data_IF_877841780115
#
_entry.id   IF_877841780115
#
_cell.length_a   1.000
_cell.length_b   1.000
_cell.length_c   1.000
_cell.angle_alpha   90.00
_cell.angle_beta   90.00
_cell.angle_gamma   90.00
#
_symmetry.space_group_name_H-M   'P 1'
#
loop_
_entity.id
_entity.type
_entity.pdbx_description
1 polymer ?
#
# COMPACT_ATOMS: atom_id res chain seq x y z
N UNK A 1 7.80 25.00 15.41
CA UNK A 1 6.70 24.05 16.12
C UNK A 1 6.74 22.95 15.03
N UNK A 2 7.00 21.58 14.60
CA UNK A 2 7.15 20.84 13.90
C UNK A 2 5.42 20.11 14.45
N UNK A 3 4.99 20.24 13.46
CA UNK A 3 3.22 19.81 13.37
C UNK A 3 3.63 18.11 13.22
N UNK A 4 3.34 17.39 14.17
CA UNK A 4 3.79 15.92 14.11
C UNK A 4 2.45 15.72 12.92
N UNK A 5 2.83 14.43 11.84
CA UNK A 5 2.55 14.15 10.57
C UNK A 5 1.74 13.13 11.25
N UNK A 6 -0.15 12.74 11.05
CA UNK A 6 -0.51 11.61 11.26
C UNK A 6 -0.08 10.57 10.08
N UNK A 7 0.13 9.79 10.44
CA UNK A 7 0.19 8.37 9.55
C UNK A 7 -0.66 7.52 9.20
N UNK A 8 -1.18 7.17 8.38
CA UNK A 8 -2.29 5.78 8.04
C UNK A 8 -2.05 4.42 7.30
N UNK A 9 -2.04 3.86 7.93
CA UNK A 9 -1.89 2.37 6.95
C UNK A 9 -2.75 2.11 5.99
N UNK A 10 -3.20 1.82 4.95
CA UNK A 10 -4.10 0.98 4.08
C UNK A 10 -3.85 0.13 3.78
N UNK A 11 -4.30 -1.33 4.15
CA UNK A 11 -4.02 -2.76 3.71
C UNK A 11 -5.11 -3.48 2.75
N UNK A 12 -5.53 -4.36 2.24
CA UNK A 12 -6.27 -5.41 1.80
C UNK A 12 -5.57 -5.75 -0.01
N UNK A 13 -6.00 -7.01 0.27
CA UNK A 13 -5.77 -8.05 -0.68
C UNK A 13 -5.87 -7.05 -1.85
N UNK A 14 -5.13 -7.82 -3.13
CA UNK A 14 -4.64 -6.89 -4.46
C UNK A 14 -6.29 -7.10 -4.88
N UNK A 15 -7.08 -6.47 -5.68
CA UNK A 15 -7.90 -6.12 -6.25
C UNK A 15 -9.40 -6.02 -5.17
N UNK A 16 -9.10 -5.97 -3.63
CA UNK A 16 -10.10 -5.38 -2.39
C UNK A 16 -10.49 -4.11 -2.85
N UNK A 17 -9.55 -3.17 -3.32
CA UNK A 17 -10.34 -1.76 -3.60
C UNK A 17 -9.61 -0.57 -2.86
N UNK A 18 -8.48 -1.52 -1.86
CA UNK A 18 -7.74 -0.19 -0.98
C UNK A 18 -7.28 1.03 -2.00
N UNK A 19 -6.62 1.35 -2.67
CA UNK A 19 -6.54 1.97 -4.20
C UNK A 19 -7.47 3.19 -4.35
N UNK A 20 -8.86 2.32 -4.45
CA UNK A 20 -10.07 3.54 -5.03
C UNK A 20 -10.51 4.23 -3.63
N UNK A 21 -10.52 3.45 -2.61
CA UNK A 21 -10.98 3.76 -1.22
C UNK A 21 -9.64 4.83 -1.15
N UNK A 22 -8.28 4.84 -0.94
CA UNK A 22 -7.40 5.84 -0.54
C UNK A 22 -7.15 7.24 -1.81
N UNK A 23 -7.90 7.06 -3.01
CA UNK A 23 -7.83 8.17 -3.95
C UNK A 23 -9.25 8.95 -3.24
N UNK A 24 -10.19 8.76 -3.06
CA UNK A 24 -11.34 8.75 -2.30
C UNK A 24 -11.49 9.86 -1.14
N UNK A 25 -10.44 9.01 -0.04
CA UNK A 25 -10.13 9.46 1.04
C UNK A 25 -9.05 11.02 0.81
N UNK A 26 -8.39 10.63 -0.18
CA UNK A 26 -7.58 11.76 -0.46
C UNK A 26 -8.25 13.40 -1.25
N UNK A 27 -9.21 12.64 -2.22
CA UNK A 27 -10.13 13.91 -2.36
C UNK A 27 -10.69 14.89 -1.44
N UNK A 28 -11.26 13.96 -0.55
CA UNK A 28 -12.21 14.12 0.40
C UNK A 28 -11.24 15.18 1.43
N UNK A 29 -10.11 14.66 1.65
CA UNK A 29 -9.65 15.46 2.61
C UNK A 29 -8.10 16.89 2.25
N UNK A 30 -8.87 16.78 0.66
CA UNK A 30 -7.79 17.74 -0.02
C UNK A 30 -6.60 17.26 -0.36
N UNK A 31 -6.00 17.56 -1.29
CA UNK A 31 -5.30 16.78 -2.34
C UNK A 31 -3.75 17.40 -1.34
N UNK A 32 -3.56 18.60 -0.99
CA UNK A 32 -2.53 19.35 -0.74
C UNK A 32 -2.42 19.14 0.61
N UNK A 33 -2.72 18.41 1.60
CA UNK A 33 -2.82 18.14 3.02
C UNK A 33 -2.25 16.51 3.11
N UNK A 34 -2.44 16.08 2.35
CA UNK A 34 -1.80 14.35 1.84
C UNK A 34 -0.96 13.86 1.03
N UNK A 35 0.24 13.42 1.96
CA UNK A 35 1.59 12.72 0.88
C UNK A 35 1.19 11.23 0.77
N UNK A 36 0.72 10.61 -0.21
CA UNK A 36 0.61 9.28 -0.47
C UNK A 36 1.77 8.47 -0.74
N UNK A 37 1.97 7.42 -0.22
CA UNK A 37 3.33 6.59 -0.20
C UNK A 37 2.76 5.19 -1.06
N UNK A 38 2.64 4.89 -2.03
CA UNK A 38 2.60 3.12 -2.36
C UNK A 38 3.48 2.29 -1.48
N UNK A 39 3.40 1.26 -1.48
CA UNK A 39 4.35 0.41 -1.38
C UNK A 39 4.99 -0.18 -2.73
N UNK A 40 3.74 -0.03 -3.99
CA UNK A 40 4.55 -0.89 -4.78
C UNK A 40 5.97 0.05 -5.10
N UNK A 41 6.46 1.22 -4.73
CA UNK A 41 7.58 2.02 -4.64
C UNK A 41 8.78 1.11 -4.04
N UNK A 42 8.48 0.52 -3.44
CA UNK A 42 9.77 0.07 -2.28
C UNK A 42 9.95 -1.71 -2.71
N UNK A 43 9.56 -2.35 -3.96
CA UNK A 43 9.87 -3.01 -4.29
C UNK A 43 11.59 -3.48 -4.35
N UNK A 44 12.50 -4.36 -3.62
CA UNK A 44 13.83 -3.97 -4.07
C UNK A 44 14.06 -4.23 -6.00
N UNK A 45 15.52 -3.79 -5.65
CA UNK A 45 15.72 -3.92 -7.14
C UNK A 45 16.52 -5.11 -7.13
N UNK A 46 16.30 -5.50 -7.97
CA UNK A 46 16.79 -6.92 -9.24
C UNK A 46 17.40 -6.31 -10.37
N UNK A 47 18.08 -5.61 -10.36
CA UNK A 47 19.20 -5.47 -11.71
C UNK A 47 20.00 -6.59 -11.58
N UNK A 48 20.74 -6.97 -10.72
CA UNK A 48 21.87 -7.92 -10.83
C UNK A 48 21.15 -9.77 -10.94
N UNK A 49 19.83 -9.71 -11.25
CA UNK A 49 19.12 -10.88 -12.13
C UNK A 49 18.99 -10.54 -13.55
N UNK A 50 18.60 -11.66 -14.51
CA UNK A 50 18.56 -11.73 -16.09
C UNK A 50 16.87 -11.73 -15.39
N UNK A 51 16.26 -11.13 -16.59
CA UNK A 51 14.39 -11.23 -16.46
C UNK A 51 14.03 -12.25 -15.82
N UNK A 52 14.53 -13.76 -17.00
CA UNK A 52 14.06 -14.81 -16.85
C UNK A 52 14.19 -15.20 -15.26
N UNK A 53 15.00 -15.08 -14.56
CA UNK A 53 15.28 -15.20 -13.01
C UNK A 53 14.43 -13.97 -11.98
N UNK A 54 14.32 -12.92 -12.95
CA UNK A 54 13.45 -11.70 -12.07
C UNK A 54 11.88 -12.20 -11.87
N UNK A 55 11.40 -12.78 -13.11
CA UNK A 55 9.82 -13.01 -13.29
C UNK A 55 9.50 -14.90 -12.88
N UNK A 56 10.82 -15.33 -11.82
CA UNK A 56 10.37 -16.30 -11.25
C UNK A 56 10.04 -15.92 -9.73
N UNK A 57 10.33 -14.76 -9.21
CA UNK A 57 10.68 -14.03 -7.59
C UNK A 57 8.96 -14.32 -7.37
N UNK A 58 8.99 -14.57 -5.94
CA UNK A 58 7.45 -14.18 -5.25
C UNK A 58 7.65 -12.90 -4.93
N UNK A 59 6.64 -12.18 -5.65
CA UNK A 59 6.38 -10.65 -5.31
C UNK A 59 5.83 -10.44 -4.57
N UNK A 60 4.67 -11.54 -4.03
CA UNK A 60 3.79 -11.38 -3.00
C UNK A 60 4.60 -11.53 -1.71
N UNK A 61 5.53 -11.86 -1.86
CA UNK A 61 6.45 -12.38 -0.24
C UNK A 61 6.77 -11.06 0.30
N UNK A 62 6.85 -10.92 1.81
CA UNK A 62 6.98 -9.45 2.26
C UNK A 62 8.90 -9.22 1.91
N UNK A 63 9.81 -10.10 1.85
CA UNK A 63 11.01 -10.02 1.63
C UNK A 63 10.98 -9.44 0.26
N UNK A 64 10.34 -9.48 -0.93
CA UNK A 64 10.22 -8.91 -1.80
C UNK A 64 10.62 -7.07 -2.00
N UNK A 65 9.80 -6.77 -0.59
CA UNK A 65 9.96 -5.39 -0.42
C UNK A 65 11.03 -4.80 0.25
N UNK A 66 11.48 -3.67 0.41
CA UNK A 66 12.49 -2.99 1.31
C UNK A 66 11.56 -2.30 2.12
N UNK A 67 11.25 -2.78 3.37
CA UNK A 67 10.64 -2.24 4.78
C UNK A 67 11.46 -1.36 5.29
N UNK A 68 12.73 -1.39 5.32
CA UNK A 68 13.73 -0.40 6.20
C UNK A 68 13.61 0.76 5.16
N UNK A 69 13.60 0.98 4.32
CA UNK A 69 13.92 2.17 3.67
C UNK A 69 12.19 2.60 3.48
N UNK A 70 10.85 1.88 3.57
CA UNK A 70 9.98 2.35 3.93
C UNK A 70 9.65 3.39 5.33
N UNK A 71 10.02 2.18 6.34
CA UNK A 71 10.17 2.87 7.82
C UNK A 71 11.44 4.18 7.31
N UNK A 72 12.53 4.42 7.48
CA UNK A 72 12.91 5.38 7.28
C UNK A 72 12.66 6.34 6.38
N UNK A 73 11.70 6.44 5.35
CA UNK A 73 11.09 7.62 4.99
C UNK A 73 10.32 8.20 5.66
N UNK A 74 9.40 7.03 6.53
CA UNK A 74 8.30 7.44 6.66
C UNK A 74 8.38 8.71 8.31
N UNK A 75 9.74 8.39 9.00
CA UNK A 75 10.11 9.01 10.00
C UNK A 75 11.15 10.40 9.54
N UNK A 76 11.68 10.06 8.15
CA UNK A 76 11.79 11.63 8.01
C UNK A 76 10.65 12.30 7.53
N UNK A 77 9.56 11.72 6.82
CA UNK A 77 8.45 12.46 6.70
C UNK A 77 7.75 12.76 7.72
N UNK A 78 8.11 12.21 8.98
CA UNK A 78 7.26 12.99 10.38
C UNK A 78 8.80 13.96 10.84
N UNK A 79 9.68 13.77 10.45
CA UNK A 79 10.46 14.84 10.98
C UNK A 79 10.46 16.33 10.00
N UNK A 80 10.14 16.13 9.59
CA UNK A 80 9.06 17.73 8.19
C UNK A 80 10.65 17.37 7.21
N UNK A 81 11.26 16.19 6.94
CA UNK A 81 12.20 16.38 5.97
C UNK A 81 11.10 15.52 4.52
N UNK A 82 12.08 16.35 3.44
CA UNK A 82 11.39 15.54 2.19
C UNK A 82 12.27 14.33 2.31
N UNK A 83 11.70 13.24 1.35
CA UNK A 83 12.21 11.70 1.12
C UNK A 83 12.81 11.91 -1.08
N UNK A 84 13.49 10.43 -1.32
CA UNK A 84 13.23 10.59 -2.40
C UNK A 84 13.02 9.25 -2.84
N UNK A 85 11.61 9.11 -2.90
CA UNK A 85 10.72 7.85 -3.25
C UNK A 85 11.22 7.04 -4.37
N UNK A 86 11.56 5.45 -4.68
CA UNK A 86 11.83 5.01 -5.33
C UNK A 86 10.78 5.35 -6.83
N UNK A 87 11.28 4.91 -8.41
CA UNK A 87 10.23 4.80 -9.12
C UNK A 87 10.88 2.88 -9.41
N UNK A 88 9.94 2.23 -9.03
CA UNK A 88 9.70 0.67 -9.82
C UNK A 88 8.65 0.51 -11.29
N UNK A 89 9.89 0.30 -11.92
CA UNK A 89 9.04 -0.53 -13.32
C UNK A 89 8.51 -2.46 -13.15
N UNK A 90 7.39 -1.87 -13.52
CA UNK A 90 6.67 -3.27 -13.53
C UNK A 90 7.05 -4.28 -14.67
N UNK A 91 7.47 -3.35 -15.44
CA UNK A 91 7.65 -4.35 -16.95
C UNK A 91 8.85 -4.63 -17.16
N UNK A 92 9.99 -4.20 -16.31
CA UNK A 92 11.30 -4.46 -16.05
C UNK A 92 11.44 -5.53 -14.71
N UNK A 93 10.57 -4.98 -13.48
CA UNK A 93 10.93 -5.77 -12.50
C UNK A 93 12.09 -4.96 -11.50
N UNK A 94 12.77 -4.08 -12.12
CA UNK A 94 13.86 -3.23 -11.18
C UNK A 94 13.59 -1.69 -10.91
N UNK A 95 14.41 -1.10 -9.95
CA UNK A 95 13.73 0.03 -10.11
C UNK A 95 14.67 1.14 -10.67
N UNK A 96 14.13 2.23 -10.79
CA UNK A 96 14.45 3.16 -12.35
C UNK A 96 16.04 3.91 -11.42
N UNK A 97 16.79 4.36 -12.52
CA UNK A 97 17.74 5.14 -11.33
C UNK A 97 16.78 6.85 -10.93
N UNK A 98 15.91 7.19 -11.25
CA UNK A 98 15.29 8.25 -10.78
C UNK A 98 14.54 8.13 -9.94
N UNK A 99 14.35 8.80 -8.82
CA UNK A 99 13.43 8.77 -7.88
C UNK A 99 12.68 10.07 -7.85
N UNK A 100 11.59 10.27 -6.63
CA UNK A 100 10.87 11.52 -6.47
C UNK A 100 10.87 12.14 -5.66
N UNK A 101 11.16 13.57 -5.66
CA UNK A 101 10.95 13.96 -4.03
C UNK A 101 9.32 13.94 -3.63
N UNK A 102 9.76 13.72 -2.78
CA UNK A 102 8.35 13.72 -1.86
C UNK A 102 8.64 14.55 -0.68
N UNK A 103 7.67 15.57 -0.63
CA UNK A 103 7.45 16.59 0.61
C UNK A 103 6.71 15.85 1.81
N UNK A 104 6.88 16.41 2.94
CA UNK A 104 5.97 16.10 4.14
C UNK A 104 4.38 16.73 4.31
N UNK A 105 3.30 16.10 4.26
CA UNK A 105 2.19 16.86 5.04
C UNK A 105 1.46 16.51 6.50
N UNK A 106 0.80 16.78 6.63
CA UNK A 106 0.09 17.05 7.61
C UNK A 106 -0.53 15.32 8.11
N UNK A 107 -0.95 14.91 6.80
CA UNK A 107 -1.35 13.63 6.52
C UNK A 107 -0.48 12.50 6.07
N UNK A 108 -0.32 11.43 5.74
CA UNK A 108 0.88 10.41 5.03
C UNK A 108 0.24 9.38 5.32
N UNK A 109 -0.86 8.73 3.95
CA UNK A 109 -0.97 7.40 3.79
C UNK A 109 -0.19 6.33 2.90
N UNK A 110 -0.20 5.64 3.86
CA UNK A 110 0.62 4.48 2.98
C UNK A 110 0.06 3.52 2.81
N UNK A 111 -0.02 3.20 1.84
CA UNK A 111 -1.73 1.62 0.94
C UNK A 111 -0.15 0.95 0.31
N UNK A 112 -0.72 -0.45 0.69
CA UNK A 112 -0.50 -2.15 -0.24
C UNK A 112 -1.07 -3.01 0.49
N UNK A 113 -0.60 -4.00 -0.17
CA UNK A 113 -1.28 -5.43 0.84
C UNK A 113 -0.30 -6.03 1.63
N UNK A 114 0.78 -5.72 1.42
CA UNK A 114 1.48 -5.62 3.14
C UNK A 114 2.17 -4.47 3.96
N UNK A 115 1.91 -3.63 3.73
CA UNK A 115 2.10 -2.64 4.98
C UNK A 115 1.80 -2.85 6.06
N UNK A 116 1.05 -3.51 6.60
CA UNK A 116 0.38 -3.97 8.20
C UNK A 116 1.27 -5.03 7.98
N UNK A 117 1.62 -5.87 7.32
CA UNK A 117 2.36 -7.37 7.69
C UNK A 117 3.55 -6.88 8.56
N UNK A 118 4.44 -5.77 8.50
CA UNK A 118 5.17 -5.69 9.57
C UNK A 118 5.38 -5.36 10.64
N UNK A 119 5.50 -5.88 11.96
CA UNK A 119 5.79 -5.06 13.43
C UNK A 119 5.83 -3.59 13.04
N UNK A 120 7.42 -3.33 13.24
CA UNK A 120 7.59 -2.10 13.01
C UNK A 120 7.71 -0.82 12.04
N UNK A 121 6.53 -1.00 11.32
CA UNK A 121 5.91 -0.14 10.79
C UNK A 121 4.37 -0.24 10.81
N UNK A 122 3.79 -0.84 12.19
CA UNK A 122 2.89 -0.61 12.93
C UNK A 122 2.81 0.24 13.55
N UNK A 123 3.96 0.34 14.47
CA UNK A 123 4.20 0.97 15.59
C UNK A 123 4.43 2.30 15.10
N UNK A 124 4.74 3.00 13.80
CA UNK A 124 4.43 4.24 13.17
C UNK A 124 3.46 4.87 12.42
N UNK A 125 2.04 3.70 12.34
CA UNK A 125 1.05 4.26 12.02
C UNK A 125 -0.04 4.67 13.17
N UNK A 126 -0.48 6.08 13.41
CA UNK A 126 -1.37 6.86 14.12
C UNK A 126 -2.91 5.69 13.65
N UNK A 127 -2.99 5.17 12.94
CA UNK A 127 -4.57 4.36 12.38
C UNK A 127 -4.11 3.59 10.93
N UNK A 128 -5.01 2.39 11.32
CA UNK A 128 -4.76 1.47 10.38
C UNK A 128 -6.10 0.83 9.93
N UNK A 129 -6.11 0.76 8.92
CA UNK A 129 -7.34 0.50 7.87
C UNK A 129 -7.08 -0.82 6.87
N UNK A 130 -8.49 -1.57 7.41
CA UNK A 130 -8.15 -3.00 6.29
C UNK A 130 -9.23 -2.82 5.09
N UNK A 131 -9.05 -2.92 3.96
CA UNK A 131 -10.04 -3.32 2.93
C UNK A 131 -10.48 -4.80 2.97
N UNK A 132 -11.69 -5.04 3.32
CA UNK A 132 -12.19 -6.46 3.43
C UNK A 132 -12.93 -6.47 1.90
N UNK A 133 -12.72 -7.95 1.09
CA UNK A 133 -13.54 -7.96 -0.22
C UNK A 133 -12.84 -9.28 0.10
N UNK A 134 -14.40 -10.06 -0.56
CA UNK A 134 -14.41 -11.80 -1.02
C UNK A 134 -13.19 -11.68 -2.00
N UNK A 135 -12.79 -13.15 -1.54
CA UNK A 135 -11.30 -13.55 -2.31
C UNK A 135 -11.71 -13.56 -3.83
N UNK A 136 -12.92 -14.43 -4.02
CA UNK A 136 -13.20 -14.32 -5.37
C UNK A 136 -13.72 -13.25 -6.06
N UNK A 137 -13.81 -12.24 -5.46
CA UNK A 137 -14.51 -10.89 -6.25
C UNK A 137 -13.21 -10.31 -6.04
N UNK A 138 -12.02 -10.41 -5.52
CA UNK A 138 -10.80 -10.08 -5.17
C UNK A 138 -10.16 -10.41 -6.43
N UNK A 139 -10.26 -11.68 -7.16
CA UNK A 139 -9.07 -12.40 -8.29
C UNK A 139 -10.19 -11.70 -9.28
N UNK A 140 -11.24 -12.00 -9.73
CA UNK A 140 -11.87 -11.08 -10.78
C UNK A 140 -11.52 -10.16 -11.69
N UNK A 141 -11.49 -8.94 -10.29
CA UNK A 141 -10.80 -7.67 -10.31
C UNK A 141 -9.30 -7.59 -10.97
N UNK A 142 -8.39 -8.43 -9.91
CA UNK A 142 -7.35 -8.79 -10.38
C UNK A 142 -7.07 -8.93 -11.91
N UNK A 143 -7.87 -10.00 -12.50
CA UNK A 143 -7.65 -10.41 -13.93
C UNK A 143 -8.22 -9.42 -14.88
N UNK A 144 -8.95 -8.99 -14.35
CA UNK A 144 -9.34 -8.04 -15.46
C UNK A 144 -8.68 -6.76 -15.38
N UNK A 145 -7.92 -6.38 -14.54
CA UNK A 145 -7.12 -5.27 -14.36
C UNK A 145 -5.90 -5.87 -14.96
N UNK A 146 -5.46 -6.80 -14.78
CA UNK A 146 -3.83 -7.26 -15.44
C UNK A 146 -3.76 -7.70 -16.59
N UNK A 147 -5.10 -7.90 -17.09
CA UNK A 147 -4.98 -8.24 -18.77
C UNK A 147 -4.95 -6.99 -19.10
N UNK A 148 -5.99 -5.82 -18.76
CA UNK A 148 -6.18 -4.93 -19.60
C UNK A 148 -5.26 -3.88 -19.42
N UNK A 149 -4.48 -3.56 -18.18
CA UNK A 149 -3.04 -2.92 -17.97
C UNK A 149 -2.04 -3.36 -17.66
N UNK A 150 -1.60 -4.53 -18.12
CA UNK A 150 -0.20 -5.31 -17.76
C UNK A 150 -0.21 -6.46 -18.78
N UNK A 151 -1.37 -6.47 -19.93
CA UNK A 151 -1.20 -7.20 -20.98
C UNK A 151 -1.26 -8.80 -20.52
N UNK A 152 -1.25 -9.18 -19.55
CA UNK A 152 -0.91 -10.49 -19.18
C UNK A 152 -2.27 -11.36 -19.36
N UNK A 153 -1.83 -12.60 -19.48
CA UNK A 153 -3.20 -13.48 -20.13
C UNK A 153 -3.46 -14.21 -18.36
N UNK A 154 -4.90 -14.68 -18.98
CA UNK A 154 -5.83 -15.03 -17.61
C UNK A 154 -5.13 -16.22 -17.22
N UNK A 155 -4.57 -17.58 -18.07
CA UNK A 155 -3.78 -18.64 -17.47
C UNK A 155 -2.80 -17.79 -16.29
N UNK A 156 -2.04 -17.26 -17.01
CA UNK A 156 -0.51 -16.81 -15.91
C UNK A 156 -0.87 -16.23 -14.93
N UNK A 157 -2.24 -15.53 -15.01
CA UNK A 157 -2.80 -14.57 -13.83
C UNK A 157 -2.90 -15.86 -12.39
N UNK A 158 -4.10 -16.65 -12.76
CA UNK A 158 -3.89 -18.15 -12.38
C UNK A 158 -3.26 -18.65 -11.98
N UNK A 159 -2.50 -19.33 -12.54
CA UNK A 159 -1.11 -19.46 -11.76
C UNK A 159 -0.60 -19.26 -11.00
N UNK A 160 -0.13 -17.90 -11.05
CA UNK A 160 0.56 -17.22 -9.86
C UNK A 160 -0.61 -17.03 -8.78
N UNK A 161 -1.80 -16.59 -9.42
CA UNK A 161 -2.71 -16.65 -8.02
C UNK A 161 -2.78 -17.85 -7.02
N UNK A 162 -2.45 -19.03 -7.81
CA UNK A 162 -2.21 -20.24 -6.66
C UNK A 162 -1.19 -20.26 -6.34
N UNK A 163 -0.35 -20.29 -7.18
CA UNK A 163 1.04 -20.49 -6.56
C UNK A 163 2.02 -19.70 -5.52
N UNK A 164 1.20 -18.66 -5.46
CA UNK A 164 2.22 -17.36 -4.42
C UNK A 164 1.33 -16.63 -3.95
N UNK A 165 0.25 -15.93 -4.82
CA UNK A 165 -1.03 -14.91 -4.24
C UNK A 165 -1.61 -15.19 -3.04
N UNK A 166 -2.54 -16.57 -3.31
CA UNK A 166 -3.41 -17.31 -2.37
C UNK A 166 -2.76 -17.71 -1.11
N UNK A 167 -1.29 -18.24 -1.07
CA UNK A 167 -0.52 -18.64 -0.19
C UNK A 167 -0.17 -17.27 0.96
N UNK A 168 0.42 -16.36 -0.02
CA UNK A 168 0.96 -14.99 1.06
C UNK A 168 -0.02 -14.06 1.37
N UNK A 169 -1.27 -14.16 0.45
CA UNK A 169 -2.73 -13.63 1.39
C UNK A 169 -2.73 -14.59 2.77
N UNK A 170 -3.29 -15.52 2.94
CA UNK A 170 -2.97 -16.30 3.64
C UNK A 170 -2.29 -16.52 4.79
N UNK A 171 -1.22 -15.93 4.61
CA UNK A 171 0.05 -15.61 5.62
C UNK A 171 0.76 -14.46 6.09
N UNK A 172 0.42 -13.55 5.07
CA UNK A 172 0.61 -12.40 5.55
C UNK A 172 -0.74 -11.05 5.33
N UNK A 173 -1.10 -11.31 4.68
CA UNK A 173 -2.30 -10.11 4.78
C UNK A 173 -3.89 -10.02 5.31
N UNK A 174 -4.12 -11.80 5.63
CA UNK A 174 -5.41 -11.86 5.84
C UNK A 174 -5.16 -11.94 7.91
N UNK A 175 -3.75 -11.87 8.27
CA UNK A 175 -3.73 -11.58 9.68
C UNK A 175 -3.12 -10.11 10.28
N UNK A 176 -3.32 -9.45 9.47
CA UNK A 176 -3.41 -8.12 9.29
C UNK A 176 -5.26 -7.13 9.33
N UNK A 177 -5.65 -7.94 8.95
CA UNK A 177 -7.34 -7.71 9.42
C UNK A 177 -7.57 -7.57 10.84
N UNK A 178 -6.94 -8.50 12.01
CA UNK A 178 -7.14 -8.51 13.47
C UNK A 178 -6.31 -7.35 14.39
N UNK A 179 -5.21 -6.72 13.20
CA UNK A 179 -4.85 -6.20 13.95
C UNK A 179 -4.85 -4.43 13.27
N UNK A 180 -6.11 -4.58 12.59
CA UNK A 180 -6.64 -2.99 12.01
C UNK A 180 -7.63 -2.01 13.02
N UNK A 181 -7.16 -1.04 13.16
CA UNK A 181 -8.49 -0.17 14.16
C UNK A 181 -9.71 0.02 13.43
N UNK A 182 -9.04 -0.13 12.13
CA UNK A 182 -10.55 -0.09 11.46
C UNK A 182 -11.03 -0.95 9.80
N UNK A 183 -11.93 -1.97 10.03
CA UNK A 183 -12.27 -2.66 8.77
C UNK A 183 -13.18 -2.01 7.94
N UNK A 184 -12.96 -2.11 6.90
CA UNK A 184 -14.23 -1.62 5.97
C UNK A 184 -14.46 -2.41 4.38
N UNK A 185 -15.53 -2.47 4.07
CA UNK A 185 -16.20 -3.13 3.41
C UNK A 185 -15.09 -2.36 1.67
N UNK A 186 -14.77 -3.41 0.45
CA UNK A 186 -13.77 -3.16 -0.66
C UNK A 186 -14.79 -2.25 -1.74
N UNK A 187 -16.12 -2.03 -1.13
CA UNK A 187 -17.78 -1.60 -2.02
C UNK A 187 -18.49 -1.03 -1.07
N UNK A 188 -19.41 -0.03 -1.82
CA UNK A 188 -20.28 0.96 -1.30
C UNK A 188 -19.82 1.31 0.29
N UNK A 189 -18.62 1.67 0.19
CA UNK A 189 -17.54 2.31 1.51
C UNK A 189 -18.18 3.48 1.51
N UNK A 190 -19.26 4.18 1.61
CA UNK A 190 -19.58 5.85 1.39
C UNK A 190 -19.38 6.49 3.29
N UNK A 191 -19.90 5.55 3.78
CA UNK A 191 -20.44 5.84 5.04
C UNK A 191 -18.91 5.56 6.14
N UNK A 192 -18.27 4.13 5.30
CA UNK A 192 -16.18 4.38 5.83
C UNK A 192 -15.69 5.19 5.64
N UNK A 193 -16.04 5.71 4.53
CA UNK A 193 -15.08 7.22 4.21
C UNK A 193 -15.35 7.85 5.14
N UNK A 194 -16.64 8.63 5.35
CA UNK A 194 -17.23 9.93 6.23
C UNK A 194 -16.42 9.49 8.47
N UNK A 195 -16.46 7.66 8.45
CA UNK A 195 -15.93 7.50 9.82
C UNK A 195 -14.69 7.93 9.76
N UNK A 196 -13.93 7.22 8.75
CA UNK A 196 -12.14 7.51 8.43
C UNK A 196 -11.77 8.97 8.47
N UNK A 197 -12.89 10.11 7.72
CA UNK A 197 -12.54 11.36 7.48
C UNK A 197 -13.04 12.09 9.03
N UNK A 198 -13.81 11.78 9.51
CA UNK A 198 -13.97 12.01 10.97
C UNK A 198 -13.02 11.97 11.98
N UNK A 199 -12.32 10.40 12.08
CA UNK A 199 -11.62 10.15 12.98
C UNK A 199 -10.01 10.79 12.41
N UNK A 200 -10.03 10.79 11.48
CA UNK A 200 -8.36 11.81 11.24
C UNK A 200 -8.55 13.06 11.48
N UNK A 201 -9.80 13.72 11.65
CA UNK A 201 -10.02 15.15 12.11
C UNK A 201 -9.96 15.39 13.59
N UNK A 202 -10.71 14.59 14.34
CA UNK A 202 -10.17 14.43 15.71
C UNK A 202 -8.75 14.23 16.10
N UNK A 203 -8.39 13.40 14.91
CA UNK A 203 -6.96 13.54 15.31
C UNK A 203 -5.40 14.61 15.02
N UNK A 204 -6.02 15.39 13.90
CA UNK A 204 -5.56 16.30 13.88
C UNK A 204 -5.67 17.48 14.76
N UNK A 205 -6.83 17.46 15.39
CA UNK A 205 -7.23 18.57 16.61
C UNK A 205 -6.72 18.47 17.83
N UNK A 206 -5.91 16.95 18.04
CA UNK A 206 -5.27 16.46 18.95
C UNK A 206 -4.03 16.96 19.00
N UNK A 207 -3.34 17.25 17.58
CA UNK A 207 -1.87 17.71 17.49
C UNK A 207 -1.64 19.23 17.30
N UNK A 208 -2.73 19.99 17.76
CA UNK A 208 -2.45 21.42 18.07
C UNK A 208 -2.42 21.77 19.52
#
# INVERSE_FOLDING_TARGET
MDSKSIILGIAGASGSGKTTFTKKLISTLRKDKVTLISQDAYYKDLNYLSLQKKSKQNFDHPDSLDFELLKTHLNELQKGRNISLPVYDFNTHSRLSISKVIAPSKIIIVEGTLVMSQEQLLDLYDYTIYVDLDQNICLERRIERDIAERGRTKENILKQYKQTVKPMFNQFILPCKNKADLIIPGKNNKDSLKTVVKEIRKRENNLQ
#
